data_IF_334585198278
#
_entry.id   IF_334585198278
#
_cell.length_a   1.000
_cell.length_b   1.000
_cell.length_c   1.000
_cell.angle_alpha   90.00
_cell.angle_beta   90.00
_cell.angle_gamma   90.00
#
_symmetry.space_group_name_H-M   'P 1'
#
loop_
_entity.id
_entity.type
_entity.pdbx_description
1 polymer ?
#
# COMPACT_ATOMS: atom_id res chain seq x y z
N UNK A 1 54.02 23.10 -15.13
CA UNK A 1 55.23 22.71 -15.69
C UNK A 1 56.22 21.90 -14.16
N UNK A 2 56.55 22.90 -13.34
CA UNK A 2 57.45 22.95 -12.31
C UNK A 2 56.52 21.06 -11.39
N UNK A 3 54.93 21.52 -11.02
CA UNK A 3 54.70 20.42 -10.71
C UNK A 3 54.38 19.13 -11.43
N UNK A 4 54.55 18.67 -12.54
CA UNK A 4 54.60 17.53 -13.34
C UNK A 4 56.52 16.90 -12.95
N UNK A 5 57.37 18.38 -13.05
CA UNK A 5 58.72 17.62 -13.33
C UNK A 5 59.04 17.36 -11.94
N UNK A 6 58.68 18.10 -10.60
CA UNK A 6 58.86 17.54 -9.26
C UNK A 6 58.03 15.95 -8.97
N UNK A 7 56.81 15.85 -9.71
CA UNK A 7 56.32 14.19 -9.60
C UNK A 7 57.31 13.66 -10.39
N UNK A 8 57.62 13.58 -11.44
CA UNK A 8 58.62 12.41 -12.15
C UNK A 8 59.79 12.55 -11.36
N UNK A 9 60.59 13.60 -10.80
CA UNK A 9 61.63 13.58 -9.78
C UNK A 9 61.37 12.91 -8.63
N UNK A 10 59.61 12.70 -8.24
CA UNK A 10 60.04 12.03 -6.90
C UNK A 10 59.73 10.54 -7.54
N UNK A 11 58.73 10.32 -8.51
CA UNK A 11 59.09 8.83 -9.39
C UNK A 11 60.30 8.47 -9.71
N UNK A 12 61.26 8.98 -9.74
CA UNK A 12 62.67 8.68 -10.52
C UNK A 12 64.05 8.53 -8.71
N UNK A 13 63.76 9.52 -8.01
CA UNK A 13 63.64 9.20 -6.67
C UNK A 13 63.43 7.72 -5.73
N UNK A 14 62.17 7.68 -6.01
CA UNK A 14 61.15 6.25 -5.49
C UNK A 14 62.03 5.19 -6.02
N UNK A 15 62.28 5.35 -7.61
CA UNK A 15 62.31 4.06 -8.20
C UNK A 15 64.32 3.81 -7.47
N UNK A 16 64.83 4.85 -7.35
CA UNK A 16 66.44 5.01 -7.43
C UNK A 16 66.39 4.35 -5.71
N UNK A 17 65.66 4.56 -5.30
CA UNK A 17 65.25 4.03 -3.26
C UNK A 17 65.02 2.57 -3.29
N UNK A 18 64.00 2.01 -4.17
CA UNK A 18 63.15 1.34 -4.20
C UNK A 18 64.52 -0.03 -5.17
N UNK A 19 65.03 0.34 -5.68
CA UNK A 19 66.64 -0.29 -6.29
C UNK A 19 67.42 -0.37 -5.11
N UNK A 20 68.03 0.14 -4.60
CA UNK A 20 69.25 0.26 -3.37
C UNK A 20 68.23 -0.80 -2.36
N UNK A 21 67.22 -0.58 -1.87
CA UNK A 21 66.72 -2.01 -1.19
C UNK A 21 66.33 -3.10 -1.51
N UNK A 22 66.36 -3.32 -3.12
CA UNK A 22 66.27 -4.57 -3.63
C UNK A 22 67.34 -5.25 -4.09
N UNK A 23 68.63 -4.43 -3.54
CA UNK A 23 70.01 -4.87 -3.62
C UNK A 23 70.54 -5.39 -2.25
N UNK A 24 70.48 -4.65 -1.33
CA UNK A 24 70.13 -5.25 0.66
C UNK A 24 69.49 -6.08 0.44
N UNK A 25 68.57 -6.46 -0.13
CA UNK A 25 67.60 -7.47 0.60
C UNK A 25 68.32 -8.64 -0.52
N UNK A 26 68.29 -10.09 0.24
CA UNK A 26 68.95 -10.67 0.77
C UNK A 26 68.21 -11.97 -0.56
N UNK A 27 68.17 -13.14 -1.27
CA UNK A 27 67.42 -13.55 -2.29
C UNK A 27 66.87 -14.26 -1.12
N UNK A 28 65.68 -14.32 -1.02
CA UNK A 28 64.85 -14.73 0.02
C UNK A 28 63.22 -14.60 -0.79
N UNK A 29 62.89 -15.43 0.25
CA UNK A 29 60.95 -15.55 0.14
C UNK A 29 60.28 -13.91 -0.11
N UNK A 30 60.95 -13.08 1.00
CA UNK A 30 60.74 -12.04 1.42
C UNK A 30 60.99 -10.98 0.39
N UNK A 31 62.02 -10.97 -0.73
CA UNK A 31 62.06 -10.55 -1.70
C UNK A 31 60.93 -10.43 -3.00
N UNK A 32 60.09 -11.17 -3.10
CA UNK A 32 58.80 -11.67 -4.13
C UNK A 32 57.73 -10.82 -3.37
N UNK A 33 57.62 -11.18 -2.15
CA UNK A 33 56.51 -9.92 -1.62
C UNK A 33 56.68 -8.29 -1.86
N UNK A 34 58.13 -8.09 -1.22
CA UNK A 34 58.81 -6.72 -1.10
C UNK A 34 58.41 -6.15 -2.56
N UNK A 35 58.56 -6.98 -3.73
CA UNK A 35 58.67 -6.41 -5.00
C UNK A 35 56.98 -5.99 -5.34
N UNK A 36 56.22 -7.09 -5.00
CA UNK A 36 55.02 -6.64 -5.28
C UNK A 36 54.48 -5.30 -4.48
N UNK A 37 54.94 -5.13 -3.59
CA UNK A 37 54.62 -3.83 -2.13
C UNK A 37 55.28 -3.05 -3.11
N UNK A 38 56.16 -2.84 -3.52
CA UNK A 38 56.94 -1.24 -4.15
C UNK A 38 56.21 -1.63 -4.76
N UNK A 39 55.56 -2.34 -5.93
CA UNK A 39 55.48 -2.25 -7.58
C UNK A 39 54.20 -1.42 -7.23
N UNK A 40 52.90 -1.65 -6.25
CA UNK A 40 51.75 -0.93 -5.61
C UNK A 40 52.25 0.26 -5.09
N UNK A 41 53.03 0.33 -4.74
CA UNK A 41 53.60 1.72 -4.34
C UNK A 41 53.90 3.19 -5.32
N UNK A 42 54.71 2.39 -5.96
CA UNK A 42 54.76 2.98 -7.33
C UNK A 42 53.49 3.23 -8.40
N UNK A 43 52.43 2.35 -8.75
CA UNK A 43 51.60 2.24 -9.03
C UNK A 43 50.29 3.06 -8.55
N UNK A 44 50.49 3.68 -7.18
CA UNK A 44 50.29 4.43 -6.41
C UNK A 44 50.29 5.82 -6.74
N UNK A 45 51.89 6.01 -6.50
CA UNK A 45 52.45 7.36 -7.02
C UNK A 45 52.00 8.09 -8.22
N UNK A 46 51.93 6.91 -9.27
CA UNK A 46 52.10 6.95 -10.82
C UNK A 46 50.28 8.05 -10.55
N UNK A 47 49.43 7.10 -10.01
CA UNK A 47 47.64 7.13 -10.46
C UNK A 47 47.45 8.63 -9.90
N UNK A 48 48.11 9.44 -8.62
CA UNK A 48 47.55 10.29 -8.60
C UNK A 48 47.59 11.43 -9.46
N UNK A 49 48.97 11.92 -10.42
CA UNK A 49 48.23 13.10 -11.43
C UNK A 49 47.95 12.53 -12.40
N UNK A 50 47.61 11.45 -12.73
CA UNK A 50 46.82 10.28 -13.61
C UNK A 50 45.54 11.56 -13.32
N UNK A 51 45.01 11.21 -12.22
CA UNK A 51 43.49 11.94 -11.43
C UNK A 51 43.47 13.40 -12.09
N UNK A 52 44.36 14.21 -11.24
CA UNK A 52 44.76 15.79 -11.76
C UNK A 52 44.48 15.96 -13.13
N UNK A 53 45.15 14.89 -14.09
CA UNK A 53 45.35 15.63 -15.40
C UNK A 53 43.78 15.46 -16.07
N UNK A 54 43.15 14.24 -15.68
CA UNK A 54 41.60 13.96 -16.36
C UNK A 54 40.35 14.37 -14.85
N UNK A 55 41.19 15.64 -14.07
CA UNK A 55 40.41 16.21 -13.21
C UNK A 55 38.89 15.31 -12.55
N UNK A 56 39.70 14.21 -11.74
CA UNK A 56 38.61 13.10 -11.49
C UNK A 56 38.77 13.35 -10.26
N UNK A 57 37.89 14.27 -9.37
CA UNK A 57 37.72 14.16 -7.99
C UNK A 57 37.43 12.79 -7.18
N UNK A 58 38.14 12.17 -6.66
CA UNK A 58 38.08 10.88 -5.85
C UNK A 58 37.24 10.87 -4.48
N UNK A 59 37.64 12.37 -4.02
CA UNK A 59 36.77 12.20 -2.78
C UNK A 59 34.95 12.41 -3.32
N UNK A 60 34.83 13.22 -4.32
CA UNK A 60 33.25 13.40 -5.03
C UNK A 60 32.99 12.24 -5.14
N UNK A 61 33.72 11.47 -6.19
CA UNK A 61 33.05 10.41 -6.55
C UNK A 61 32.94 9.15 -5.52
N UNK A 62 33.71 8.85 -4.46
CA UNK A 62 33.71 8.26 -3.16
C UNK A 62 31.83 9.09 -1.94
N UNK A 63 31.98 10.21 -2.16
CA UNK A 63 30.63 10.71 -1.72
C UNK A 63 29.50 10.19 -2.21
N UNK A 64 29.35 10.43 -3.49
CA UNK A 64 28.48 10.28 -4.70
C UNK A 64 28.00 8.88 -4.44
N UNK A 65 28.75 7.77 -4.35
CA UNK A 65 29.01 6.36 -4.23
C UNK A 65 27.99 5.91 -2.76
N UNK A 66 28.90 7.13 -1.81
CA UNK A 66 28.11 6.31 -0.47
C UNK A 66 26.76 7.00 -0.46
N UNK A 67 26.39 8.22 -0.75
CA UNK A 67 25.22 9.01 -0.59
C UNK A 67 24.54 8.22 -1.22
N UNK A 68 24.11 7.82 -2.79
CA UNK A 68 23.38 6.92 -3.57
C UNK A 68 23.36 5.69 -2.90
N UNK A 69 23.92 4.90 -2.13
CA UNK A 69 23.73 3.43 -1.22
C UNK A 69 22.50 4.09 -0.04
N UNK A 70 22.61 4.35 0.05
CA UNK A 70 21.54 5.24 1.60
C UNK A 70 20.16 5.42 0.84
N UNK A 71 20.29 6.44 0.07
CA UNK A 71 19.01 6.95 -0.41
C UNK A 71 18.67 5.68 -1.07
N UNK A 72 18.88 4.84 -1.87
CA UNK A 72 18.41 3.96 -2.87
C UNK A 72 17.73 2.78 -1.52
N UNK A 73 18.42 2.38 -0.32
CA UNK A 73 17.51 1.33 0.25
C UNK A 73 16.16 2.17 1.03
N UNK A 74 16.15 3.10 1.28
CA UNK A 74 15.02 3.83 1.88
C UNK A 74 14.14 4.09 0.96
N UNK A 75 14.84 4.62 -0.17
CA UNK A 75 13.40 4.70 -1.58
C UNK A 75 13.00 3.33 -1.79
N UNK A 76 13.66 2.29 -1.35
CA UNK A 76 12.85 0.65 -2.03
C UNK A 76 12.14 0.59 -0.76
N UNK A 77 12.64 0.75 0.51
CA UNK A 77 11.93 0.52 1.77
C UNK A 77 10.33 1.25 1.56
N UNK A 78 10.15 2.12 1.67
CA UNK A 78 8.79 3.07 1.37
C UNK A 78 8.68 2.57 0.52
N UNK A 79 9.13 2.51 -1.12
CA UNK A 79 7.91 1.44 -1.81
C UNK A 79 7.56 0.11 -1.64
N UNK A 80 8.15 -0.76 -0.65
CA UNK A 80 7.37 -1.43 -0.63
C UNK A 80 6.57 -1.49 0.06
N UNK A 81 6.42 -0.56 1.94
CA UNK A 81 5.50 -0.83 2.39
C UNK A 81 4.23 0.32 2.21
N UNK A 82 4.61 1.19 1.46
CA UNK A 82 3.13 1.73 0.15
C UNK A 82 2.28 0.58 -0.46
N UNK A 83 3.32 -0.30 -1.04
CA UNK A 83 2.35 -1.25 -1.91
C UNK A 83 2.29 -2.53 -0.97
N UNK A 84 2.32 -3.20 -0.14
CA UNK A 84 2.01 -3.86 1.24
C UNK A 84 0.82 -3.11 1.93
N UNK A 85 0.75 -1.69 1.56
CA UNK A 85 -0.91 -1.13 2.38
C UNK A 85 -1.70 -1.17 1.28
N UNK A 86 -1.53 -0.97 -0.02
CA UNK A 86 -2.80 -1.03 -0.74
C UNK A 86 -2.69 -2.71 -0.90
N UNK A 87 -1.94 -3.45 -1.12
CA UNK A 87 -2.35 -4.66 -1.07
C UNK A 87 -3.15 -5.35 -0.08
N UNK A 88 -3.25 -4.61 1.06
CA UNK A 88 -3.83 -5.21 2.35
C UNK A 88 -5.37 -4.35 2.34
N UNK A 89 -5.00 -3.35 1.63
CA UNK A 89 -6.04 -2.58 1.76
C UNK A 89 -7.33 -3.24 0.68
N UNK A 90 -6.62 -3.62 -0.69
CA UNK A 90 -7.83 -4.14 -1.55
C UNK A 90 -8.04 -5.58 -1.20
N UNK A 91 -7.05 -6.47 -0.16
CA UNK A 91 -7.82 -7.80 0.15
C UNK A 91 -8.56 -7.61 1.42
N UNK A 92 -8.85 -6.39 2.13
CA UNK A 92 -10.02 -6.11 3.11
C UNK A 92 -11.16 -5.73 2.24
N UNK A 93 -10.97 -5.05 1.15
CA UNK A 93 -12.62 -4.64 0.50
C UNK A 93 -12.84 -5.69 -0.24
N UNK A 94 -11.82 -6.66 -0.69
CA UNK A 94 -12.74 -8.32 -1.25
C UNK A 94 -13.37 -8.59 -0.46
N UNK A 95 -12.88 -8.96 1.25
CA UNK A 95 -13.27 -10.08 1.91
C UNK A 95 -14.57 -9.20 2.27
N UNK A 96 -14.54 -8.02 2.59
CA UNK A 96 -15.44 -7.62 3.04
C UNK A 96 -16.87 -7.50 1.91
N UNK A 97 -16.60 -7.30 0.80
CA UNK A 97 -17.79 -7.77 -0.33
C UNK A 97 -17.68 -9.38 -0.80
N UNK A 98 -17.25 -10.01 -0.23
CA UNK A 98 -17.86 -11.74 -0.38
C UNK A 98 -18.79 -11.80 0.68
N UNK A 99 -18.07 -10.85 2.79
CA UNK A 99 -18.99 -11.30 3.66
C UNK A 99 -20.29 -10.56 3.34
N UNK A 100 -20.05 -9.75 2.26
CA UNK A 100 -22.02 -9.20 1.95
C UNK A 100 -22.22 -10.19 0.87
N UNK A 101 -21.79 -10.20 0.06
CA UNK A 101 -22.94 -11.30 -0.52
C UNK A 101 -23.34 -12.46 -0.20
N UNK A 102 -22.42 -13.11 0.56
CA UNK A 102 -23.04 -14.31 1.19
C UNK A 102 -23.99 -14.17 2.30
N UNK A 103 -24.06 -12.94 2.89
CA UNK A 103 -24.95 -12.19 3.81
C UNK A 103 -26.64 -12.21 3.30
N UNK A 104 -26.06 -11.43 2.21
CA UNK A 104 -27.33 -11.25 1.10
C UNK A 104 -28.26 -12.73 0.74
N UNK A 105 -27.53 -14.04 0.29
CA UNK A 105 -27.59 -14.82 -0.08
C UNK A 105 -28.07 -15.60 0.78
N UNK A 106 -27.51 -16.20 1.99
CA UNK A 106 -28.24 -16.54 3.64
C UNK A 106 -29.76 -16.00 3.73
N UNK A 107 -29.96 -14.72 3.23
CA UNK A 107 -31.30 -14.36 4.52
C UNK A 107 -32.22 -13.81 2.84
N UNK A 108 -31.94 -13.60 1.66
CA UNK A 108 -32.79 -13.56 0.50
C UNK A 108 -33.73 -14.10 0.32
N UNK A 109 -33.71 -15.56 0.02
CA UNK A 109 -35.23 -16.58 0.42
C UNK A 109 -36.42 -16.02 1.23
N UNK A 110 -35.78 -15.60 2.54
CA UNK A 110 -36.58 -15.68 3.66
C UNK A 110 -37.15 -14.20 3.76
N UNK A 111 -36.70 -13.15 3.61
CA UNK A 111 -36.60 -12.00 3.22
C UNK A 111 -37.54 -11.76 1.97
N UNK A 112 -37.83 -12.38 1.11
CA UNK A 112 -38.93 -12.43 0.23
C UNK A 112 -40.09 -13.12 0.51
N UNK A 113 -39.86 -13.66 1.23
CA UNK A 113 -41.20 -14.94 1.39
C UNK A 113 -41.91 -14.20 2.95
N UNK A 114 -41.40 -13.82 3.74
CA UNK A 114 -41.41 -13.52 5.28
C UNK A 114 -41.77 -11.93 5.25
N UNK A 115 -41.34 -11.01 4.70
CA UNK A 115 -41.16 -9.50 4.90
C UNK A 115 -41.25 -8.75 3.42
N UNK A 116 -41.44 -9.41 1.99
CA UNK A 116 -41.46 -9.08 0.74
C UNK A 116 -40.56 -7.75 0.50
N UNK A 117 -39.36 -8.22 0.96
CA UNK A 117 -38.40 -7.11 0.51
C UNK A 117 -37.02 -7.71 0.40
N UNK A 118 -36.62 -6.80 -0.37
CA UNK A 118 -35.59 -7.20 -1.11
C UNK A 118 -34.47 -6.51 -0.51
N UNK A 119 -32.83 -7.03 -0.47
CA UNK A 119 -31.87 -6.61 -0.29
C UNK A 119 -31.08 -5.60 -1.15
N UNK A 120 -31.08 -4.38 -1.58
CA UNK A 120 -30.51 -3.65 -2.63
C UNK A 120 -28.43 -3.10 -2.49
N UNK A 121 -28.14 -3.39 -1.06
CA UNK A 121 -26.75 -2.90 -0.38
C UNK A 121 -26.84 -3.87 0.76
N UNK A 122 -25.66 -4.11 0.90
CA UNK A 122 -24.82 -4.54 2.67
C UNK A 122 -24.10 -3.62 2.39
N UNK A 123 -23.51 -2.67 3.46
CA UNK A 123 -22.24 -2.54 3.66
C UNK A 123 -21.79 -2.32 5.46
N UNK A 124 -20.98 -3.16 5.55
CA UNK A 124 -19.84 -3.39 6.71
C UNK A 124 -18.81 -2.82 6.99
N UNK A 125 -18.49 -2.15 8.19
CA UNK A 125 -18.07 -1.53 9.11
C UNK A 125 -16.97 -2.28 9.77
N UNK A 126 -15.79 -2.34 10.09
CA UNK A 126 -14.57 -2.65 10.64
C UNK A 126 -14.54 -1.92 12.00
N UNK A 127 -14.37 -2.04 13.27
CA UNK A 127 -14.24 -1.09 14.55
C UNK A 127 -12.70 -0.15 13.86
N UNK A 128 -12.04 -0.69 13.36
CA UNK A 128 -11.02 0.06 13.02
C UNK A 128 -10.57 0.28 11.64
N UNK A 129 -10.13 1.05 10.91
CA UNK A 129 -10.11 1.27 8.77
C UNK A 129 -8.97 -0.27 8.46
N UNK A 130 -8.11 -0.42 9.46
CA UNK A 130 -6.88 -1.42 9.14
C UNK A 130 -7.34 -2.64 9.52
N UNK A 131 -8.07 -3.18 11.09
CA UNK A 131 -8.47 -4.03 11.36
C UNK A 131 -9.20 -4.79 10.15
N UNK A 132 -8.30 -6.84 10.51
CA UNK A 132 -8.75 -7.68 9.54
C UNK A 132 -10.47 -7.85 9.88
N UNK A 133 -11.43 -8.16 8.73
CA UNK A 133 -12.53 -8.20 8.65
C UNK A 133 -13.25 -9.95 9.32
N UNK A 134 -13.04 -9.65 10.61
CA UNK A 134 -13.38 -10.93 11.02
C UNK A 134 -15.22 -10.23 12.18
N UNK A 135 -15.31 -11.24 12.19
CA UNK A 135 -16.77 -11.68 12.74
C UNK A 135 -16.93 -10.34 14.14
N UNK A 136 -15.70 -10.81 15.18
CA UNK A 136 -15.25 -9.85 16.55
C UNK A 136 -14.99 -8.41 15.86
N UNK A 137 -13.94 -7.94 15.17
CA UNK A 137 -14.04 -6.98 14.33
C UNK A 137 -14.89 -5.86 13.46
N UNK A 138 -15.96 -6.24 13.48
CA UNK A 138 -17.25 -5.50 12.44
C UNK A 138 -17.89 -4.85 13.54
N UNK A 139 -17.95 -3.67 13.49
CA UNK A 139 -18.73 -2.72 13.90
C UNK A 139 -20.03 -2.33 13.58
N UNK A 140 -20.40 -2.29 12.72
CA UNK A 140 -21.79 -2.49 11.93
C UNK A 140 -21.76 -2.61 10.93
N UNK A 141 -23.03 -3.02 10.78
CA UNK A 141 -23.67 -3.69 9.39
C UNK A 141 -25.03 -2.91 8.90
N UNK A 142 -24.65 -2.37 8.08
CA UNK A 142 -25.93 -1.46 6.95
C UNK A 142 -26.67 -1.80 5.77
N UNK A 143 -27.65 -2.35 5.92
CA UNK A 143 -28.48 -2.96 4.86
C UNK A 143 -29.65 -2.47 4.37
N UNK A 144 -29.33 -1.85 2.98
CA UNK A 144 -30.24 -1.09 2.70
C UNK A 144 -31.44 -2.11 1.84
N UNK A 145 -33.17 -1.86 1.96
CA UNK A 145 -33.92 -2.78 1.51
C UNK A 145 -34.56 -1.91 1.05
N UNK A 146 -35.69 -2.54 -0.25
CA UNK A 146 -36.79 -1.94 -0.89
C UNK A 146 -37.64 -2.83 -1.07
N UNK A 147 -38.81 -2.64 -0.96
CA UNK A 147 -40.03 -3.13 -1.22
C UNK A 147 -40.10 -3.36 -2.57
N UNK A 148 -40.14 -5.07 -3.28
CA UNK A 148 -40.41 -5.49 -4.73
C UNK A 148 -42.00 -4.59 -4.92
N UNK A 149 -41.87 -3.70 -6.10
CA UNK A 149 -43.27 -4.11 -6.78
C UNK A 149 -43.51 -5.21 -7.60
N UNK A 150 -44.48 -5.54 -7.74
CA UNK A 150 -44.67 -7.15 -8.48
C UNK A 150 -44.32 -6.17 -10.04
N UNK A 151 -43.85 -7.27 -10.45
CA UNK A 151 -43.71 -7.15 -12.16
C UNK A 151 -45.00 -7.72 -12.46
N UNK A 152 -46.39 -6.73 -12.49
CA UNK A 152 -47.07 -7.74 -13.42
C UNK A 152 -47.77 -6.48 -13.97
N UNK A 153 -47.72 -5.28 -14.95
CA UNK A 153 -48.29 -5.01 -15.79
C UNK A 153 -47.57 -3.89 -16.94
N UNK A 154 -47.52 -4.12 -17.95
CA UNK A 154 -47.81 -3.88 -19.51
C UNK A 154 -48.87 -3.13 -19.09
N UNK A 155 -49.63 -1.70 -19.13
CA UNK A 155 -49.87 -0.83 -20.09
C UNK A 155 -50.30 0.96 -18.93
N UNK A 156 -49.64 1.46 -20.12
CA UNK A 156 -50.09 3.14 -19.81
C UNK A 156 -51.03 3.26 -19.49
N UNK A 157 -51.55 4.39 -18.34
CA UNK A 157 -52.62 5.28 -18.38
C UNK A 157 -52.53 6.25 -16.94
N UNK A 158 -51.98 7.66 -17.99
CA UNK A 158 -52.80 8.68 -17.24
C UNK A 158 -52.30 9.20 -15.78
N UNK A 159 -51.01 10.06 -16.08
CA UNK A 159 -51.05 11.10 -15.58
C UNK A 159 -52.15 11.80 -14.71
N UNK A 160 -52.52 11.66 -13.20
CA UNK A 160 -53.49 12.00 -12.66
C UNK A 160 -53.33 13.03 -11.75
N UNK A 161 -53.83 14.63 -12.51
CA UNK A 161 -53.59 15.91 -11.66
C UNK A 161 -53.52 15.86 -10.62
N UNK A 162 -52.44 16.79 -9.92
CA UNK A 162 -52.40 16.63 -8.23
C UNK A 162 -53.26 17.42 -7.91
N UNK A 163 -54.72 17.50 -7.27
CA UNK A 163 -54.99 17.89 -6.64
C UNK A 163 -54.89 17.57 -4.74
N UNK A 164 -53.92 19.24 -4.54
CA UNK A 164 -53.42 19.29 -2.99
C UNK A 164 -54.35 19.56 -2.65
N UNK A 165 -55.12 18.44 -1.34
CA UNK A 165 -56.45 18.51 -0.73
C UNK A 165 -55.67 18.07 1.14
N UNK A 166 -55.25 19.93 1.69
CA UNK A 166 -55.11 19.71 2.67
C UNK A 166 -55.48 19.36 4.45
N UNK A 167 -56.12 17.98 4.20
CA UNK A 167 -56.79 18.06 5.77
C UNK A 167 -57.41 16.78 5.76
N UNK A 168 -56.07 15.61 5.44
CA UNK A 168 -56.10 14.20 6.14
C UNK A 168 -54.42 14.46 7.20
N UNK A 169 -54.20 14.14 8.07
CA UNK A 169 -53.37 13.64 8.97
C UNK A 169 -52.12 12.23 8.46
N UNK A 170 -50.80 12.94 8.44
CA UNK A 170 -50.31 11.81 8.05
C UNK A 170 -49.49 11.05 8.88
N UNK A 171 -50.51 10.04 8.40
CA UNK A 171 -50.32 8.82 9.52
C UNK A 171 -48.92 8.18 9.43
N UNK A 172 -48.37 8.58 10.17
CA UNK A 172 -46.75 7.82 10.25
C UNK A 172 -46.86 6.29 10.78
N UNK A 173 -47.04 5.28 9.65
CA UNK A 173 -46.23 4.12 9.87
C UNK A 173 -44.94 3.50 9.40
N UNK A 174 -44.35 2.75 10.48
CA UNK A 174 -44.47 2.29 11.85
C UNK A 174 -42.75 2.13 12.01
N UNK A 175 -42.41 2.84 13.26
CA UNK A 175 -40.75 2.05 13.70
C UNK A 175 -40.77 0.84 14.18
N UNK A 176 -41.78 0.16 13.96
CA UNK A 176 -41.65 -1.52 14.55
C UNK A 176 -40.95 -2.28 13.52
N UNK A 177 -41.19 -2.23 12.35
CA UNK A 177 -41.19 -3.39 11.31
C UNK A 177 -39.71 -3.41 11.07
N UNK A 178 -38.73 -2.20 10.59
CA UNK A 178 -37.24 -2.31 10.91
C UNK A 178 -36.58 -2.46 11.94
N UNK A 179 -37.40 -2.16 13.25
CA UNK A 179 -36.62 -2.78 14.49
C UNK A 179 -36.79 -4.43 14.79
N UNK A 180 -38.07 -5.36 13.89
CA UNK A 180 -37.98 -6.46 13.83
C UNK A 180 -37.39 -6.87 12.70
N UNK A 181 -36.85 -6.85 11.80
CA UNK A 181 -36.16 -6.65 10.56
C UNK A 181 -34.73 -7.05 11.38
N UNK A 182 -33.77 -5.70 11.74
CA UNK A 182 -32.86 -5.51 12.22
C UNK A 182 -32.57 -6.75 13.57
N UNK A 183 -33.38 -6.98 14.28
CA UNK A 183 -33.60 -7.99 15.33
C UNK A 183 -33.23 -9.41 14.99
N UNK A 184 -34.18 -9.40 14.02
CA UNK A 184 -33.99 -11.18 13.02
C UNK A 184 -32.99 -11.00 12.22
N UNK A 185 -32.23 -10.14 11.52
CA UNK A 185 -30.81 -10.17 10.77
C UNK A 185 -29.59 -10.38 11.66
N UNK A 186 -29.67 -9.50 13.25
CA UNK A 186 -28.47 -9.78 13.84
C UNK A 186 -28.58 -10.59 14.22
N UNK A 187 -29.69 -11.90 15.05
CA UNK A 187 -29.80 -13.18 15.48
C UNK A 187 -29.75 -14.13 14.23
N UNK A 188 -29.76 -14.04 12.57
CA UNK A 188 -29.31 -15.01 11.64
C UNK A 188 -27.70 -14.67 11.71
N UNK A 189 -27.09 -13.57 11.68
CA UNK A 189 -25.68 -13.41 11.13
C UNK A 189 -24.87 -13.55 12.47
N UNK A 190 -25.74 -13.85 13.70
CA UNK A 190 -24.76 -14.30 15.04
C UNK A 190 -24.39 -13.22 15.69
N UNK A 191 -24.72 -11.46 15.02
CA UNK A 191 -24.44 -10.03 15.41
C UNK A 191 -24.65 -9.73 16.47
N UNK A 192 -24.08 -8.76 17.29
CA UNK A 192 -24.55 -8.02 18.93
C UNK A 192 -26.08 -7.12 18.38
N UNK A 193 -26.95 -7.97 18.66
CA UNK A 193 -28.14 -6.47 18.89
C UNK A 193 -27.93 -5.10 18.72
N UNK A 194 -28.33 -4.49 18.06
CA UNK A 194 -27.77 -2.90 17.65
C UNK A 194 -26.54 -2.85 16.51
N UNK A 195 -25.51 -4.20 16.01
CA UNK A 195 -24.75 -3.34 15.01
C UNK A 195 -25.21 -3.82 13.86
N UNK A 196 -26.64 -3.99 13.48
CA UNK A 196 -27.38 -3.84 12.24
C UNK A 196 -28.20 -2.84 11.85
N UNK A 197 -28.14 -2.07 11.24
CA UNK A 197 -29.06 -0.71 11.11
C UNK A 197 -29.77 -1.14 9.47
N UNK A 198 -30.97 -1.46 9.56
CA UNK A 198 -31.77 -1.20 8.26
C UNK A 198 -32.41 -0.15 7.95
N UNK A 199 -32.02 -0.02 6.53
CA UNK A 199 -32.37 1.39 6.20
C UNK A 199 -33.41 1.01 5.17
N UNK A 200 -34.89 1.48 4.74
CA UNK A 200 -35.96 1.16 3.91
C UNK A 200 -35.98 2.44 3.14
N UNK A 201 -35.44 2.37 2.08
CA UNK A 201 -35.70 4.01 1.10
C UNK A 201 -37.16 3.51 0.59
N UNK A 202 -37.95 4.48 0.94
CA UNK A 202 -39.35 4.35 -0.39
C UNK A 202 -38.44 5.37 -1.50
N UNK A 203 -38.31 4.45 -2.12
CA UNK A 203 -37.96 4.90 -3.90
C UNK A 203 -38.43 6.27 -4.10
N UNK A 204 -37.77 7.32 -3.99
CA UNK A 204 -37.39 8.95 -4.44
C UNK A 204 -36.92 8.89 -5.68
N UNK A 205 -36.98 8.35 -6.87
CA UNK A 205 -36.40 8.73 -8.30
C UNK A 205 -36.52 10.20 -8.30
N UNK A 206 -35.16 10.38 -9.02
CA UNK A 206 -34.75 11.66 -9.24
C UNK A 206 -35.17 12.09 -10.82
#
# INVERSE_FOLDING_TARGET
MQALTTWITNIVLFILLATIINLLLPNSSFQKYTKLVVGLLLMLIIITPVFQIFKVDVNQMLKSLSLSSIRSDQQVENSIENQKKEIQASQRAYILEQMAVQMEADVKEELMDQYGVAIDRIHIETKKPNDEPTADNIKSISVAVSKKASDDSEVVSAVKVISIDTSTPIETNKPTESKKLSNYLAAKWDVKQGQVVVNMEEGDTK
#
